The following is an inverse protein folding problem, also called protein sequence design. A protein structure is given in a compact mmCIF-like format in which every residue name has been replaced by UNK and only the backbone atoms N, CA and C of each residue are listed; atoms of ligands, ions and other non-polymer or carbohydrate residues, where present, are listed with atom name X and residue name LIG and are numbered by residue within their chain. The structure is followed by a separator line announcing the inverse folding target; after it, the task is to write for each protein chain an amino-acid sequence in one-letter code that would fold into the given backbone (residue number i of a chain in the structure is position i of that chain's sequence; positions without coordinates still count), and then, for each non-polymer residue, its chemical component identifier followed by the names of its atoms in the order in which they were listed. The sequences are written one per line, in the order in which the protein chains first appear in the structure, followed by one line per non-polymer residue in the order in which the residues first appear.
data_IF_393231398591
#
_entry.id   IF_393231398591
#
_cell.length_a   1.000
_cell.length_b   1.000
_cell.length_c   1.000
_cell.angle_alpha   90.00
_cell.angle_beta   90.00
_cell.angle_gamma   90.00
#
_symmetry.space_group_name_H-M   'P 1'
#
loop_
_entity.id
_entity.type
_entity.pdbx_description
1 polymer ?
#
# COMPACT_ATOMS: atom_id res chain seq x y z
N UNK A 1 12.05 8.77 -5.08
CA UNK A 1 11.55 7.87 -5.31
C UNK A 1 10.64 8.00 -5.39
N UNK A 2 10.24 7.28 -7.23
CA UNK A 2 8.51 7.66 -7.15
C UNK A 2 7.52 6.96 -6.54
N UNK A 3 6.88 7.45 -6.15
CA UNK A 3 5.57 6.97 -5.10
C UNK A 3 4.92 6.22 -5.60
N UNK A 4 4.99 5.78 -7.07
CA UNK A 4 4.21 5.50 -8.44
C UNK A 4 4.01 4.41 -8.37
N UNK A 5 3.65 3.84 -7.29
CA UNK A 5 2.51 2.40 -7.18
C UNK A 5 1.28 2.34 -7.86
N UNK A 6 1.31 1.79 -9.09
CA UNK A 6 -0.21 1.62 -9.74
C UNK A 6 -0.89 0.23 -8.92
N UNK A 7 -2.27 1.02 -9.10
CA UNK A 7 -3.14 -0.09 -8.56
C UNK A 7 -3.38 -1.18 -9.55
N UNK A 8 -3.18 -2.69 -9.33
CA UNK A 8 -3.79 -3.80 -10.34
C UNK A 8 -5.05 -4.08 -11.06
N UNK A 9 -6.35 -3.50 -9.80
CA UNK A 9 -7.38 -4.04 -9.64
C UNK A 9 -8.41 -3.29 -9.45
N UNK A 10 -9.41 -2.53 -10.03
CA UNK A 10 -10.64 -1.51 -9.72
C UNK A 10 -11.12 -1.86 -7.86
N UNK A 11 -10.79 -1.27 -7.22
CA UNK A 11 -11.42 -1.83 -5.61
C UNK A 11 -12.80 -1.64 -5.50
N UNK A 12 -13.61 -1.18 -7.21
CA UNK A 12 -15.29 -1.05 -7.10
C UNK A 12 -15.66 -2.51 -8.14
N UNK A 13 -15.22 -2.83 -9.13
CA UNK A 13 -15.61 -3.98 -10.04
C UNK A 13 -14.50 -5.06 -10.51
N UNK A 14 -13.14 -4.82 -9.60
CA UNK A 14 -12.60 -6.17 -9.78
C UNK A 14 -11.55 -5.60 -11.31
N UNK A 15 -12.30 -4.99 -12.23
CA UNK A 15 -11.39 -5.06 -13.92
C UNK A 15 -9.94 -4.52 -13.64
N UNK A 16 -9.31 -4.79 -14.14
CA UNK A 16 -7.42 -4.03 -14.60
C UNK A 16 -7.72 -2.84 -15.27
N UNK A 17 -8.35 -2.19 -15.87
CA UNK A 17 -8.20 -1.52 -17.11
C UNK A 17 -8.35 0.43 -16.04
N UNK A 18 -7.44 0.48 -15.29
CA UNK A 18 -7.36 1.50 -14.54
C UNK A 18 -6.14 2.65 -15.40
N UNK A 19 -6.24 4.04 -15.32
CA UNK A 19 -5.20 5.18 -15.48
C UNK A 19 -5.29 6.04 -14.56
N UNK A 20 -4.05 6.90 -14.81
CA UNK A 20 -4.16 7.47 -13.64
C UNK A 20 -4.55 9.35 -14.30
N UNK A 21 -5.86 9.59 -13.24
CA UNK A 21 -6.44 10.83 -13.18
C UNK A 21 -5.52 11.39 -13.28
N UNK A 22 -6.00 12.96 -14.19
CA UNK A 22 -5.90 14.66 -13.81
C UNK A 22 -6.06 15.14 -13.06
N UNK A 23 -6.99 14.64 -12.30
CA UNK A 23 -7.45 15.14 -11.32
C UNK A 23 -6.65 15.46 -9.48
N UNK A 24 -5.73 14.87 -10.05
CA UNK A 24 -4.52 15.38 -8.87
C UNK A 24 -3.24 14.39 -8.67
N UNK A 25 -2.68 13.90 -7.68
CA UNK A 25 -1.36 13.31 -7.70
C UNK A 25 -1.71 11.77 -6.96
N UNK A 26 -1.73 10.98 -7.29
CA UNK A 26 -2.08 9.46 -6.48
C UNK A 26 -3.76 9.26 -7.20
N UNK A 27 -4.33 9.84 -8.31
CA UNK A 27 -5.68 9.98 -8.44
C UNK A 27 -5.71 8.99 -9.98
N UNK A 28 -6.79 7.99 -9.74
CA UNK A 28 -6.63 6.87 -10.43
C UNK A 28 -8.03 6.55 -11.20
N UNK A 29 -8.38 6.18 -12.26
CA UNK A 29 -9.97 6.17 -13.12
C UNK A 29 -10.12 4.72 -13.23
N UNK A 30 -11.34 3.94 -13.05
CA UNK A 30 -11.94 2.88 -14.21
C UNK A 30 -12.42 2.88 -15.09
N UNK A 31 -11.77 2.71 -16.61
CA UNK A 31 -12.84 2.79 -17.73
C UNK A 31 -13.91 2.14 -17.83
N UNK A 32 -13.79 0.83 -16.92
CA UNK A 32 -15.09 -0.46 -16.81
C UNK A 32 -16.24 0.04 -16.02
N UNK A 33 -16.17 0.69 -14.84
CA UNK A 33 -17.18 0.95 -14.21
C UNK A 33 -17.35 2.82 -13.83
N UNK A 34 -16.17 3.11 -14.81
CA UNK A 34 -16.29 5.10 -14.95
C UNK A 34 -16.14 5.31 -13.48
N UNK A 35 -15.39 4.71 -12.55
CA UNK A 35 -15.51 5.59 -11.21
C UNK A 35 -13.69 6.01 -11.12
N UNK A 36 -14.30 7.24 -10.47
CA UNK A 36 -12.52 7.81 -9.81
C UNK A 36 -12.36 7.92 -8.47
N UNK A 37 -11.31 7.12 -8.05
CA UNK A 37 -10.35 7.34 -6.82
C UNK A 37 -9.07 7.45 -6.46
N UNK A 38 -8.60 8.01 -5.28
CA UNK A 38 -7.32 8.58 -4.79
C UNK A 38 -6.66 7.56 -3.51
N UNK A 39 -5.62 6.90 -4.46
CA UNK A 39 -4.73 6.45 -3.05
C UNK A 39 -3.73 7.46 -2.77
N UNK A 40 -3.11 6.88 -1.46
CA UNK A 40 -1.83 7.53 -0.68
C UNK A 40 -0.79 6.09 -0.20
N UNK A 41 -0.06 6.11 -0.17
CA UNK A 41 1.13 5.50 0.11
C UNK A 41 1.23 6.43 1.78
N UNK A 42 0.90 5.55 2.41
CA UNK A 42 1.16 6.01 4.34
C UNK A 42 2.63 6.12 5.07
N UNK A 43 3.55 5.18 4.44
CA UNK A 43 4.80 5.01 5.14
C UNK A 43 5.08 3.35 5.51
N UNK A 44 5.80 2.88 6.19
CA UNK A 44 5.72 1.81 6.66
C UNK A 44 5.40 1.84 8.23
N UNK A 45 4.05 0.85 8.79
CA UNK A 45 3.57 0.53 9.46
C UNK A 45 4.56 0.05 10.95
N UNK A 46 4.39 1.04 12.33
CA UNK A 46 5.24 0.92 13.32
C UNK A 46 5.27 -0.95 13.94
N UNK A 47 3.88 -1.78 13.56
CA UNK A 47 4.20 -2.99 13.77
C UNK A 47 4.92 -3.95 12.89
N UNK A 48 5.72 -3.55 11.44
CA UNK A 48 6.30 -4.27 10.73
C UNK A 48 7.76 -4.15 10.90
N UNK A 49 8.36 -2.67 12.12
CA UNK A 49 9.90 -2.76 12.18
C UNK A 49 9.76 -3.39 13.88
N UNK A 50 9.09 -3.78 14.57
CA UNK A 50 9.33 -4.28 15.73
C UNK A 50 9.95 -5.80 16.01
N UNK A 51 10.20 -5.79 15.23
CA UNK A 51 10.67 -7.47 15.10
C UNK A 51 12.08 -7.66 14.65
N UNK A 52 12.75 -6.95 15.86
CA UNK A 52 14.12 -7.34 16.44
C UNK A 52 14.71 -6.79 17.38
N UNK A 53 14.11 -7.02 18.90
CA UNK A 53 15.12 -7.03 20.11
C UNK A 53 15.52 -8.71 20.07
N UNK A 54 16.84 -8.85 19.83
CA UNK A 54 17.21 -10.15 20.56
C UNK A 54 17.66 -9.68 21.87
N UNK A 55 16.95 -9.22 22.87
CA UNK A 55 17.36 -9.24 24.41
C UNK A 55 16.97 -10.92 24.85
N UNK A 56 17.49 -11.65 24.16
CA UNK A 56 17.92 -13.46 24.61
C UNK A 56 18.39 -13.71 25.37
N UNK A 57 17.16 -13.64 26.98
CA UNK A 57 17.58 -14.16 28.31
C UNK A 57 17.38 -15.68 28.15
N UNK A 58 18.56 -16.06 28.15
CA UNK A 58 19.26 -17.71 28.12
C UNK A 58 19.21 -17.61 29.35
N UNK A 59 18.70 -18.71 30.72
CA UNK A 59 18.56 -19.34 31.68
C UNK A 59 20.22 -20.38 31.85
N UNK A 60 21.27 -19.99 33.08
CA UNK A 60 22.04 -21.00 33.29
C UNK A 60 21.63 -21.59 35.43
N UNK A 61 20.95 -22.56 35.42
CA UNK A 61 21.05 -22.65 36.16
C UNK A 61 22.69 -23.16 37.26
N UNK A 62 22.83 -23.23 38.81
CA UNK A 62 23.29 -23.29 39.72
C UNK A 62 23.41 -22.85 40.84
#
# INVERSE_FOLDING_TARGET
MSERAAPFYCPYCAEEDLRPSEAGPGSWECAACNRAFRLSFLGLLAGGVAATSPDGGAADGG
#
